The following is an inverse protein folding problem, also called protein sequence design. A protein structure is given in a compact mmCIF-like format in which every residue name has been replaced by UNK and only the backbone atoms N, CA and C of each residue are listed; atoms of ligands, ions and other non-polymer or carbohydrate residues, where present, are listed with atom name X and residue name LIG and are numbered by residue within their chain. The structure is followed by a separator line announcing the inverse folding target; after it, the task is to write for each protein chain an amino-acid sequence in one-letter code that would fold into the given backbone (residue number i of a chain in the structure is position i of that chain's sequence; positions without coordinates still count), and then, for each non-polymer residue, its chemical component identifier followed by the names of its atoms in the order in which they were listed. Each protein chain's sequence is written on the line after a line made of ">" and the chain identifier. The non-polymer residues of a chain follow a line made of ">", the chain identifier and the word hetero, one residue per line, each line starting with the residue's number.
data_IF_729391001809
#
_entry.id   IF_729391001809
#
_cell.length_a   1.000
_cell.length_b   1.000
_cell.length_c   1.000
_cell.angle_alpha   90.00
_cell.angle_beta   90.00
_cell.angle_gamma   90.00
#
_symmetry.space_group_name_H-M   'P 1'
#
loop_
_entity.id
_entity.type
_entity.pdbx_description
1 polymer ?
#
# COMPACT_ATOMS: atom_id res chain seq x y z
N UNK A 1 -17.58 -27.95 -0.29
CA UNK A 1 -16.49 -26.33 0.07
C UNK A 1 -15.86 -27.11 1.11
N UNK A 2 -14.34 -27.76 0.64
CA UNK A 2 -13.35 -28.29 1.34
C UNK A 2 -12.13 -27.69 0.50
N UNK A 3 -11.33 -27.07 1.63
CA UNK A 3 -10.28 -26.80 1.02
C UNK A 3 -9.30 -28.12 1.18
N UNK A 4 -8.69 -28.65 0.71
CA UNK A 4 -7.79 -29.95 1.13
C UNK A 4 -5.84 -29.42 0.73
N UNK A 5 -4.87 -29.35 1.92
CA UNK A 5 -4.20 -29.11 1.73
C UNK A 5 -3.16 -30.25 0.95
N UNK A 6 -2.24 -29.50 0.01
CA UNK A 6 -1.61 -30.89 -0.60
C UNK A 6 -0.44 -30.76 0.13
N UNK A 7 0.06 -32.13 0.18
CA UNK A 7 1.44 -32.74 1.04
C UNK A 7 2.71 -32.10 0.33
N UNK A 8 3.48 -31.63 1.66
CA UNK A 8 5.04 -31.28 1.18
C UNK A 8 5.93 -29.95 1.21
N UNK A 9 5.14 -28.71 1.08
CA UNK A 9 5.42 -27.73 0.97
C UNK A 9 4.05 -26.59 0.78
N UNK A 10 4.50 -25.45 1.80
CA UNK A 10 3.50 -24.78 2.37
C UNK A 10 3.22 -23.74 0.88
N UNK A 11 2.38 -24.39 0.04
CA UNK A 11 1.92 -23.40 -1.40
C UNK A 11 0.34 -23.75 -1.27
N UNK A 12 -0.48 -22.98 -1.52
CA UNK A 12 -1.88 -23.11 -1.81
C UNK A 12 -2.64 -22.75 -3.17
N UNK A 13 -3.01 -23.35 -3.65
CA UNK A 13 -3.48 -23.28 -4.86
C UNK A 13 -5.01 -22.81 -4.54
N UNK A 14 -4.99 -21.31 -5.34
CA UNK A 14 -5.97 -20.20 -5.38
C UNK A 14 -6.22 -20.74 -7.33
N UNK A 15 -7.63 -20.87 -7.09
CA UNK A 15 -7.98 -21.49 -8.19
C UNK A 15 -7.86 -20.00 -9.60
N UNK A 16 -7.15 -20.48 -10.56
CA UNK A 16 -7.00 -19.70 -12.18
C UNK A 16 -5.63 -18.85 -12.14
N UNK A 17 -4.68 -19.16 -11.14
CA UNK A 17 -3.22 -18.42 -11.24
C UNK A 17 -2.70 -19.20 -10.64
N UNK A 18 -1.62 -19.16 -11.30
CA UNK A 18 0.03 -20.25 -11.26
C UNK A 18 0.34 -20.11 -9.79
N UNK A 19 1.05 -21.63 -9.29
CA UNK A 19 1.64 -21.51 -7.85
C UNK A 19 2.51 -20.38 -6.99
N UNK A 20 2.05 -19.60 -6.28
CA UNK A 20 3.19 -18.59 -6.08
C UNK A 20 3.62 -19.39 -4.72
N UNK A 21 4.61 -19.41 -4.42
CA UNK A 21 5.81 -20.21 -3.76
C UNK A 21 5.48 -19.16 -1.91
N UNK A 22 5.79 -19.60 -1.01
CA UNK A 22 5.29 -19.36 0.06
C UNK A 22 6.16 -18.11 0.91
N UNK A 23 7.20 -17.49 -0.03
CA UNK A 23 8.26 -16.41 -0.12
C UNK A 23 7.46 -14.89 -0.72
N UNK A 24 6.32 -15.12 -1.62
CA UNK A 24 5.62 -14.14 -2.31
C UNK A 24 4.61 -14.07 -1.40
N UNK A 25 4.51 -13.89 0.18
CA UNK A 25 2.86 -13.23 1.03
C UNK A 25 4.12 -12.43 1.55
N UNK A 26 3.64 -10.74 1.29
CA UNK A 26 4.23 -9.95 1.83
C UNK A 26 4.21 -9.38 2.89
N UNK A 27 3.34 -10.58 3.65
CA UNK A 27 2.68 -10.29 5.49
C UNK A 27 3.63 -10.94 6.31
N UNK A 28 4.93 -11.23 6.44
CA UNK A 28 5.97 -11.83 6.64
C UNK A 28 6.90 -10.84 7.43
N UNK A 29 6.82 -9.83 6.08
CA UNK A 29 7.76 -8.73 6.71
C UNK A 29 7.58 -7.11 6.62
N UNK A 30 6.57 -7.23 7.59
CA UNK A 30 6.09 -6.26 7.80
C UNK A 30 4.75 -5.28 7.08
N UNK A 31 4.18 -4.00 7.14
CA UNK A 31 2.93 -3.61 6.44
C UNK A 31 3.71 -3.29 4.86
N UNK A 32 3.07 -3.06 3.92
CA UNK A 32 3.64 -2.45 2.81
C UNK A 32 2.65 -1.95 2.60
N UNK A 33 2.82 -0.29 1.69
CA UNK A 33 2.25 0.60 1.17
C UNK A 33 2.52 0.62 -0.26
N UNK A 34 1.80 0.33 -1.24
CA UNK A 34 2.37 0.54 -2.75
C UNK A 34 1.54 1.68 -2.88
N UNK A 35 2.31 3.16 -3.49
CA UNK A 35 2.07 4.24 -3.66
C UNK A 35 2.60 4.12 -5.29
N UNK A 36 1.99 6.00 -5.78
CA UNK A 36 1.98 6.23 -6.80
C UNK A 36 3.60 7.04 -6.79
N UNK A 37 4.38 6.54 -7.92
CA UNK A 37 5.76 7.06 -7.81
C UNK A 37 6.00 8.46 -8.51
N UNK A 38 4.86 8.47 -9.40
CA UNK A 38 5.06 9.80 -10.58
C UNK A 38 4.44 10.88 -10.17
N UNK A 39 3.45 10.76 -8.74
CA UNK A 39 2.66 12.03 -7.98
C UNK A 39 3.00 12.26 -6.90
N UNK A 40 3.74 13.71 -7.03
CA UNK A 40 3.78 14.78 -6.23
C UNK A 40 3.36 14.67 -5.06
N UNK A 41 2.01 14.58 -4.65
CA UNK A 41 1.56 13.85 -3.11
C UNK A 41 1.78 12.92 -2.48
N UNK A 42 1.97 11.83 -3.40
CA UNK A 42 2.20 10.74 -2.78
C UNK A 42 3.69 10.16 -2.41
N UNK A 43 4.42 11.25 -3.38
CA UNK A 43 6.06 11.33 -2.64
C UNK A 43 6.18 12.09 -1.63
N UNK A 44 5.35 12.84 -1.22
CA UNK A 44 5.22 13.83 -0.24
C UNK A 44 5.22 13.11 1.14
N UNK A 45 4.07 12.28 0.57
CA UNK A 45 3.55 11.12 1.61
C UNK A 45 4.16 10.35 2.26
N UNK A 46 4.67 9.56 1.30
CA UNK A 46 5.97 8.53 1.69
C UNK A 46 6.83 9.55 2.01
N UNK A 47 7.86 10.44 1.96
CA UNK A 47 9.07 11.22 2.74
C UNK A 47 8.57 11.39 3.86
N UNK A 48 7.45 12.01 4.31
CA UNK A 48 6.64 12.22 5.32
C UNK A 48 6.47 11.09 6.66
N UNK A 49 5.76 9.84 5.67
CA UNK A 49 6.21 8.45 6.35
C UNK A 49 7.06 8.00 6.92
N UNK A 50 8.52 8.05 5.85
CA UNK A 50 9.91 7.59 5.75
C UNK A 50 10.80 8.16 6.93
N UNK A 51 10.51 9.65 7.21
CA UNK A 51 10.42 10.66 8.62
C UNK A 51 10.05 10.26 9.50
N UNK A 52 9.10 9.61 10.21
CA UNK A 52 8.46 9.38 11.53
C UNK A 52 7.88 8.07 12.08
N UNK A 53 8.19 7.17 10.66
CA UNK A 53 8.15 5.68 10.92
C UNK A 53 9.83 5.21 11.26
N UNK A 54 9.65 4.49 12.39
CA UNK A 54 10.13 3.48 12.80
C UNK A 54 10.91 2.41 12.39
N UNK A 55 10.86 2.01 11.04
CA UNK A 55 11.23 1.20 10.15
C UNK A 55 10.29 0.13 9.93
N UNK A 56 8.90 0.29 10.23
CA UNK A 56 7.84 -0.58 10.76
C UNK A 56 7.01 -0.71 8.92
N UNK A 57 6.95 0.12 8.29
CA UNK A 57 6.27 0.30 7.01
C UNK A 57 7.50 -0.02 5.57
N UNK A 58 6.96 -0.62 4.65
CA UNK A 58 7.94 -1.05 3.85
C UNK A 58 6.82 -0.40 2.55
N UNK A 59 7.99 0.28 1.62
CA UNK A 59 7.01 0.98 0.30
C UNK A 59 7.44 0.17 -0.95
N UNK A 60 6.34 0.13 -1.85
CA UNK A 60 6.63 -0.32 -3.23
C UNK A 60 5.59 0.26 -3.88
N UNK A 61 6.47 0.93 -5.03
CA UNK A 61 6.39 1.73 -6.46
C UNK A 61 5.09 1.01 -7.36
N UNK A 62 4.13 1.29 -7.06
CA UNK A 62 2.94 0.42 -8.58
C UNK A 62 3.80 0.68 -9.64
N UNK A 63 4.41 1.47 -10.51
CA UNK A 63 5.24 1.15 -11.42
C UNK A 63 6.28 0.24 -11.21
N UNK A 64 6.52 -0.64 -10.19
CA UNK A 64 7.69 -1.49 -9.76
C UNK A 64 6.57 -2.96 -9.95
N UNK A 65 7.83 -3.83 -10.60
CA UNK A 65 7.42 -5.03 -10.70
C UNK A 65 6.43 -5.78 -9.25
N UNK A 66 7.09 -5.31 -8.25
CA UNK A 66 6.40 -5.71 -6.64
C UNK A 66 5.02 -5.51 -6.50
N UNK A 67 5.37 -4.16 -6.78
CA UNK A 67 3.75 -2.82 -6.93
C UNK A 67 2.99 -3.54 -7.44
N UNK A 68 2.86 -3.62 -8.60
CA UNK A 68 2.09 -4.19 -9.79
C UNK A 68 1.78 -5.90 -9.59
N UNK A 69 2.49 -6.22 -9.05
CA UNK A 69 2.07 -7.84 -8.81
C UNK A 69 1.30 -7.59 -7.35
N UNK A 70 1.53 -7.19 -6.18
CA UNK A 70 0.77 -6.58 -5.22
C UNK A 70 -0.66 -6.38 -5.66
N UNK A 71 -0.81 -4.99 -6.78
CA UNK A 71 -2.08 -4.35 -7.15
C UNK A 71 -2.99 -5.65 -7.54
N UNK A 72 -2.17 -6.52 -8.31
CA UNK A 72 -3.04 -7.68 -9.40
C UNK A 72 -3.62 -8.49 -8.40
N UNK A 73 -2.92 -9.04 -7.24
CA UNK A 73 -3.11 -9.88 -6.30
C UNK A 73 -3.89 -9.60 -5.65
N UNK A 74 -4.72 -8.11 -5.73
CA UNK A 74 -5.55 -7.73 -4.55
C UNK A 74 -6.45 -7.32 -5.35
N UNK A 75 -6.91 -7.71 -6.75
CA UNK A 75 -7.72 -7.11 -8.03
C UNK A 75 -7.73 -5.85 -7.70
N UNK A 76 -6.44 -4.56 -7.82
CA UNK A 76 -6.84 -3.45 -7.76
C UNK A 76 -5.98 -3.18 -9.30
N UNK A 77 -5.98 -1.99 -10.14
CA UNK A 77 -5.76 -1.64 -11.51
C UNK A 77 -4.44 -0.68 -11.00
N UNK A 78 -3.00 -1.13 -11.49
CA UNK A 78 -1.97 -0.67 -11.69
C UNK A 78 -1.85 0.71 -11.91
N UNK A 79 -2.75 1.07 -12.75
CA UNK A 79 -3.27 1.77 -14.04
C UNK A 79 -3.96 3.14 -13.61
N UNK A 80 -4.75 2.53 -12.38
CA UNK A 80 -6.10 3.59 -11.26
C UNK A 80 -5.16 4.48 -10.54
N UNK A 81 -5.09 6.21 -11.08
CA UNK A 81 -4.41 7.05 -9.72
C UNK A 81 -4.93 7.01 -8.40
N UNK A 82 -6.12 6.26 -7.64
CA UNK A 82 -6.48 6.07 -6.96
C UNK A 82 -6.17 4.74 -5.83
N UNK A 83 -5.37 3.73 -6.49
CA UNK A 83 -4.81 2.92 -6.15
C UNK A 83 -3.44 2.76 -5.19
N UNK A 84 -3.96 3.58 -3.93
CA UNK A 84 -3.54 3.61 -2.81
C UNK A 84 -3.64 2.42 -2.00
N UNK A 85 -2.75 1.69 -1.65
CA UNK A 85 -3.24 0.29 -1.21
C UNK A 85 -2.24 -0.06 0.28
N UNK A 86 -2.34 -0.47 1.10
CA UNK A 86 -1.71 -1.07 2.70
C UNK A 86 -2.32 -2.49 2.41
N UNK A 87 -1.14 -3.03 2.72
CA UNK A 87 -1.06 -4.81 2.96
C UNK A 87 -0.80 -4.95 3.62
N UNK A 88 -1.67 -5.45 4.93
CA UNK A 88 -1.05 -5.92 5.90
C UNK A 88 -1.62 -6.96 6.80
N UNK A 89 -0.94 -8.58 7.01
CA UNK A 89 -1.49 -9.37 7.71
C UNK A 89 -2.55 -10.19 6.60
N UNK A 90 -2.47 -10.10 5.17
CA UNK A 90 -2.63 -10.76 4.34
C UNK A 90 -4.53 -10.08 3.75
N UNK A 91 -4.40 -8.80 4.79
CA UNK A 91 -5.47 -8.03 3.85
C UNK A 91 -5.20 -6.76 3.06
N UNK A 92 -5.94 -6.65 2.35
CA UNK A 92 -5.53 -4.97 1.24
C UNK A 92 -6.44 -3.86 2.12
N UNK A 93 -6.13 -2.87 2.45
CA UNK A 93 -7.06 -1.72 2.84
C UNK A 93 -6.64 -0.44 1.34
N UNK A 94 -7.46 0.23 1.01
CA UNK A 94 -7.33 1.33 0.02
C UNK A 94 -8.30 2.64 0.79
N UNK A 95 -8.22 3.82 0.39
CA UNK A 95 -8.39 4.94 0.15
C UNK A 95 -8.40 5.44 1.58
N UNK A 96 -9.27 6.04 2.76
CA UNK A 96 -8.53 6.63 4.16
C UNK A 96 -8.57 5.47 4.61
N UNK A 97 -9.43 4.62 4.49
CA UNK A 97 -9.03 3.44 5.92
C UNK A 97 -7.29 2.96 5.40
N UNK A 98 -6.80 3.00 4.52
CA UNK A 98 -5.33 2.92 4.50
C UNK A 98 -4.28 3.54 5.17
N UNK A 99 -4.71 4.91 4.88
CA UNK A 99 -3.83 5.91 5.55
C UNK A 99 -4.60 6.18 7.00
N UNK A 100 -5.80 5.74 7.70
CA UNK A 100 -5.90 5.80 9.11
C UNK A 100 -5.43 4.45 9.87
N UNK A 101 -4.88 3.42 8.96
CA UNK A 101 -4.13 2.38 9.40
C UNK A 101 -2.35 2.83 9.46
N UNK A 102 -2.40 3.15 8.10
CA UNK A 102 -1.15 3.91 8.59
C UNK A 102 -0.60 3.91 9.51
N UNK A 103 -0.84 5.81 9.96
CA UNK A 103 -1.00 6.65 10.82
C UNK A 103 -1.30 6.11 12.23
N UNK A 104 -2.20 5.38 12.56
CA UNK A 104 -2.00 4.81 13.43
C UNK A 104 -1.12 3.48 13.96
N UNK A 105 -0.63 2.74 12.86
CA UNK A 105 0.86 1.98 12.80
C UNK A 105 2.17 2.80 13.16
N UNK A 106 2.21 4.09 12.98
CA UNK A 106 2.87 5.22 13.41
C UNK A 106 3.26 5.69 15.37
N UNK A 107 1.75 5.22 15.41
CA UNK A 107 1.84 4.90 17.27
C UNK A 107 2.16 6.56 17.62
N UNK A 108 2.21 6.97 18.98
CA UNK A 108 2.53 8.07 19.48
C UNK A 108 0.98 9.19 19.38
N UNK A 109 1.57 10.58 19.29
CA UNK A 109 0.55 11.84 18.83
C UNK A 109 -0.06 11.21 17.60
N UNK A 110 0.24 10.20 16.33
CA UNK A 110 -0.51 10.08 15.41
C UNK A 110 -1.69 9.00 15.54
N UNK A 111 -2.11 8.19 16.84
CA UNK A 111 -3.16 7.08 17.56
C UNK A 111 -4.20 8.07 17.48
N UNK A 112 -4.12 9.66 17.14
CA UNK A 112 -5.24 10.56 17.27
C UNK A 112 -5.91 10.00 16.07
N UNK A 113 -5.14 9.82 14.74
CA UNK A 113 -5.70 9.33 13.27
C UNK A 113 -6.78 8.31 13.55
N UNK A 114 -6.50 7.86 14.65
CA UNK A 114 -8.10 6.80 14.68
C UNK A 114 -9.58 7.65 15.03
N UNK A 115 -9.74 8.72 15.28
CA UNK A 115 -10.63 9.52 15.15
C UNK A 115 -11.14 9.77 13.92
N UNK A 116 -10.24 9.63 13.26
CA UNK A 116 -10.97 9.99 11.65
C UNK A 116 -11.86 9.18 10.98
N UNK A 117 -12.00 7.87 11.91
CA UNK A 117 -12.96 6.54 12.33
C UNK A 117 -14.28 7.29 12.78
N UNK A 118 -14.52 8.30 13.28
CA UNK A 118 -15.96 8.64 13.54
C UNK A 118 -15.96 9.41 12.73
N UNK A 119 -15.71 9.80 11.19
CA UNK A 119 -16.38 10.37 10.17
C UNK A 119 -16.60 9.60 9.54
N UNK A 120 -17.96 9.30 9.20
CA UNK A 120 -18.67 8.80 8.49
C UNK A 120 -18.06 8.49 6.78
N UNK A 121 -17.43 6.75 6.07
CA UNK A 121 -17.17 6.50 5.20
C UNK A 121 -17.96 7.02 3.74
N UNK A 122 -19.11 7.38 3.90
CA UNK A 122 -19.57 8.20 2.96
C UNK A 122 -19.39 9.35 2.98
N UNK A 123 -18.55 10.44 3.96
CA UNK A 123 -18.17 11.73 3.93
C UNK A 123 -16.74 11.83 3.21
N UNK A 124 -16.11 10.41 4.04
CA UNK A 124 -14.36 10.80 4.02
C UNK A 124 -13.57 10.38 2.62
N UNK A 125 -14.89 9.08 1.75
CA UNK A 125 -14.27 8.88 0.58
C UNK A 125 -14.79 9.63 -0.22
N UNK A 126 -15.69 10.35 -0.58
CA UNK A 126 -16.02 10.90 -1.46
C UNK A 126 -14.86 12.39 -1.51
N UNK A 127 -14.41 13.06 -0.52
CA UNK A 127 -12.98 13.96 -0.49
C UNK A 127 -11.87 13.35 -0.84
N UNK A 128 -11.55 12.58 -0.31
CA UNK A 128 -10.62 11.47 -1.04
C UNK A 128 -10.58 11.21 -2.57
N UNK A 129 -11.98 10.42 -2.84
CA UNK A 129 -11.76 10.02 -4.33
C UNK A 129 -11.60 11.68 -4.92
N UNK A 130 -12.20 12.53 -4.74
CA UNK A 130 -12.06 14.10 -5.09
C UNK A 130 -10.68 14.39 -5.09
N UNK A 131 -9.92 14.57 -3.96
CA UNK A 131 -8.30 14.89 -4.28
C UNK A 131 -7.49 13.48 -5.45
N UNK A 132 -7.88 12.27 -5.05
CA UNK A 132 -7.21 11.63 -6.05
C UNK A 132 -7.45 11.42 -6.95
N UNK A 133 -8.39 12.46 -7.87
CA UNK A 133 -8.30 12.41 -9.25
C UNK A 133 -7.88 13.53 -9.54
N UNK A 134 -7.78 14.95 -8.91
CA UNK A 134 -7.14 15.97 -8.80
C UNK A 134 -6.27 15.90 -8.57
N UNK A 135 -5.27 15.12 -8.14
CA UNK A 135 -3.50 14.93 -7.64
C UNK A 135 -2.88 15.31 -8.64
N UNK A 136 -3.22 14.99 -10.04
CA UNK A 136 -1.99 15.40 -10.73
C UNK A 136 -2.41 16.55 -11.26
N UNK A 137 -3.48 17.13 -10.78
CA UNK A 137 -4.23 18.39 -11.41
C UNK A 137 -3.55 19.53 -10.25
N UNK A 138 -3.74 19.18 -8.89
CA UNK A 138 -3.65 19.99 -7.75
C UNK A 138 -2.43 20.09 -7.50
N UNK A 139 -1.37 18.69 -7.66
CA UNK A 139 0.32 18.84 -7.41
C UNK A 139 1.45 18.50 -8.08
N UNK A 140 0.60 18.10 -9.80
CA UNK A 140 1.92 17.42 -10.60
C UNK A 140 2.33 16.42 -10.43
N UNK A 141 2.97 16.48 -11.63
CA UNK A 141 3.53 14.77 -11.72
C UNK A 141 4.85 15.08 -11.65
N UNK A 142 5.66 14.02 -10.91
CA UNK A 142 7.31 13.97 -11.16
C UNK A 142 7.64 12.78 -11.72
N UNK A 143 9.06 13.32 -12.68
CA UNK A 143 9.54 11.80 -13.33
C UNK A 143 10.42 11.35 -12.87
N UNK A 144 11.40 11.78 -11.83
CA UNK A 144 12.03 11.09 -10.92
C UNK A 144 12.39 11.37 -9.37
N UNK A 145 11.51 10.82 -8.65
CA UNK A 145 11.88 10.12 -7.28
C UNK A 145 12.76 9.03 -7.25
N UNK A 146 14.29 9.30 -6.92
CA UNK A 146 14.85 8.55 -6.80
C UNK A 146 15.10 7.99 -5.11
N UNK A 147 14.99 6.69 -4.77
CA UNK A 147 15.11 6.98 -3.00
C UNK A 147 16.55 6.61 -2.58
N UNK A 148 16.69 7.53 -1.53
CA UNK A 148 17.97 7.54 -1.40
C UNK A 148 18.52 6.18 -0.96
N UNK A 149 20.17 5.67 -0.49
CA UNK A 149 20.43 4.45 -0.59
C UNK A 149 20.30 3.94 0.64
N UNK A 150 19.89 5.28 1.81
CA UNK A 150 19.18 4.17 3.54
C UNK A 150 17.98 4.57 3.27
N UNK A 151 17.14 4.71 2.13
CA UNK A 151 15.72 4.16 1.96
C UNK A 151 15.53 3.15 1.38
N UNK A 152 16.22 2.82 0.07
CA UNK A 152 16.43 1.48 -0.43
C UNK A 152 15.69 0.50 0.54
N UNK A 153 16.60 -0.29 1.34
CA UNK A 153 15.90 -1.13 2.15
C UNK A 153 14.79 -1.26 2.56
N UNK A 154 13.95 -0.17 2.20
CA UNK A 154 12.43 -0.13 2.79
C UNK A 154 11.64 -0.19 0.91
N UNK A 155 12.45 -0.33 0.50
CA UNK A 155 11.94 -0.28 -0.85
C UNK A 155 11.70 -1.88 -2.05
N UNK A 156 10.79 -2.68 -2.45
CA UNK A 156 10.53 -3.18 -2.69
C UNK A 156 10.38 -2.72 -4.03
N UNK A 157 11.26 -3.82 -5.10
CA UNK A 157 11.19 -3.16 -6.36
C UNK A 157 10.42 -4.44 -7.49
#
# INVERSE_FOLDING_TARGET
>A
MSSRPCPGSGCWCITGAGCMSNDAVPGRLGPVIVFDGVCVLCNGWVRFLLKHDRGRHRFAAMQSPAGRELLAAHGLDADDPSSFLLVEQGRAWTETDAIQRVLVGLGGVWKMAAAMALVPRGLRDPLYRRVARHRYRWFGTTTCAVPSEAERDRFLQ
#
